data_IF_783293746596
#
_entry.id   IF_783293746596
#
_cell.length_a   1.000
_cell.length_b   1.000
_cell.length_c   1.000
_cell.angle_alpha   90.00
_cell.angle_beta   90.00
_cell.angle_gamma   90.00
#
_symmetry.space_group_name_H-M   'P 1'
#
loop_
_entity.id
_entity.type
_entity.pdbx_description
1 polymer ?
#
# COMPACT_ATOMS: atom_id res chain seq x y z
N UNK A 1 61.43 13.55 -8.83
CA UNK A 1 60.61 14.52 -7.51
C UNK A 1 59.36 15.09 -8.52
N UNK A 2 58.54 14.64 -7.55
CA UNK A 2 56.91 14.16 -7.88
C UNK A 2 56.34 16.25 -7.81
N UNK A 3 55.63 16.27 -9.13
CA UNK A 3 54.63 17.26 -8.78
C UNK A 3 53.34 17.18 -9.47
N UNK A 4 52.27 17.06 -8.69
CA UNK A 4 50.63 16.66 -9.05
C UNK A 4 49.97 18.12 -9.16
N UNK A 5 49.60 18.25 -10.78
CA UNK A 5 48.78 19.19 -10.24
C UNK A 5 47.36 18.96 -10.21
N UNK A 6 46.78 19.60 -9.35
CA UNK A 6 45.27 19.73 -9.27
C UNK A 6 44.38 20.82 -9.57
N UNK A 7 43.72 21.07 -10.66
CA UNK A 7 42.41 21.36 -11.08
C UNK A 7 41.40 20.34 -9.95
N UNK A 8 40.17 21.11 -9.03
CA UNK A 8 39.46 20.35 -8.97
C UNK A 8 38.18 21.26 -9.40
N UNK A 9 37.03 20.40 -9.92
CA UNK A 9 35.54 21.48 -10.62
C UNK A 9 35.05 21.69 -9.64
N UNK A 10 34.08 22.54 -9.62
CA UNK A 10 33.03 22.60 -9.04
C UNK A 10 31.79 21.53 -9.38
N UNK A 11 31.70 21.01 -8.46
CA UNK A 11 30.62 19.91 -8.27
C UNK A 11 29.01 20.48 -7.81
N UNK A 12 28.31 21.43 -8.73
CA UNK A 12 26.97 21.41 -8.24
C UNK A 12 26.48 20.05 -7.93
N UNK A 13 25.64 20.38 -6.66
CA UNK A 13 24.58 19.04 -6.25
C UNK A 13 23.63 19.80 -5.60
N UNK A 14 22.71 19.41 -6.29
CA UNK A 14 21.26 19.65 -6.01
C UNK A 14 21.04 20.14 -4.90
N UNK A 15 20.96 20.89 -3.42
CA UNK A 15 20.03 20.95 -2.70
C UNK A 15 19.14 20.47 -2.31
N UNK A 16 19.27 19.10 -1.65
CA UNK A 16 17.78 18.91 -1.44
C UNK A 16 16.76 19.09 -0.02
N UNK A 17 15.70 19.30 -0.71
CA UNK A 17 14.21 20.02 -0.07
C UNK A 17 14.32 20.21 1.42
N UNK A 18 15.43 19.15 2.26
CA UNK A 18 15.54 19.02 4.01
C UNK A 18 16.39 20.44 4.54
N UNK A 19 17.58 20.80 3.35
CA UNK A 19 17.92 22.09 3.79
C UNK A 19 16.87 23.17 3.97
N UNK A 20 15.99 23.61 2.73
CA UNK A 20 14.88 24.36 2.93
C UNK A 20 13.85 24.46 4.21
N UNK A 21 13.58 22.90 4.41
CA UNK A 21 12.72 22.67 5.87
C UNK A 21 14.15 23.41 6.73
N UNK A 22 15.16 23.25 7.16
CA UNK A 22 15.92 23.19 8.02
C UNK A 22 16.26 24.66 8.09
N UNK A 23 16.31 25.71 6.73
CA UNK A 23 16.46 27.29 6.89
C UNK A 23 15.26 27.72 7.04
N UNK A 24 13.82 27.26 6.48
CA UNK A 24 13.03 28.02 7.08
C UNK A 24 12.69 27.46 8.62
N UNK A 25 12.98 26.47 9.70
CA UNK A 25 13.29 25.94 10.95
C UNK A 25 13.69 27.18 11.54
N UNK A 26 15.20 27.52 10.64
CA UNK A 26 15.99 28.34 11.68
C UNK A 26 15.50 29.86 11.27
N UNK A 27 14.92 30.46 10.30
CA UNK A 27 14.34 31.59 9.87
C UNK A 27 13.71 31.58 11.34
N UNK A 28 12.27 30.83 10.99
CA UNK A 28 11.54 31.27 12.17
C UNK A 28 11.50 30.86 14.11
N UNK A 29 12.96 30.28 13.94
CA UNK A 29 13.54 30.51 15.39
C UNK A 29 13.80 31.89 15.60
N UNK A 30 14.86 32.83 14.50
CA UNK A 30 14.95 33.93 14.54
C UNK A 30 13.66 35.12 14.53
N UNK A 31 12.71 35.17 14.02
CA UNK A 31 11.57 35.64 14.12
C UNK A 31 10.91 35.92 15.48
N UNK A 32 10.90 34.60 15.87
CA UNK A 32 10.34 34.78 17.81
C UNK A 32 11.06 34.73 18.80
N UNK A 33 12.07 35.53 19.04
CA UNK A 33 12.57 36.22 19.57
C UNK A 33 11.57 36.91 20.69
N UNK A 34 11.39 36.72 22.07
CA UNK A 34 10.50 37.06 22.71
C UNK A 34 10.53 38.35 23.23
N UNK A 35 9.32 39.37 22.58
CA UNK A 35 9.34 40.55 23.24
C UNK A 35 8.28 40.13 23.95
N UNK A 36 8.48 39.57 24.94
CA UNK A 36 7.23 39.73 26.38
C UNK A 36 6.20 38.83 25.88
N UNK A 37 6.02 37.53 25.69
CA UNK A 37 4.82 36.87 25.88
C UNK A 37 4.85 35.89 27.19
N UNK A 38 4.14 35.95 27.98
CA UNK A 38 3.65 35.61 29.50
C UNK A 38 3.82 34.24 29.21
N UNK A 39 4.15 33.62 30.26
CA UNK A 39 4.89 31.94 30.89
C UNK A 39 3.48 31.32 30.60
N UNK A 40 2.35 31.32 30.62
CA UNK A 40 1.59 30.35 29.72
C UNK A 40 1.21 30.37 28.65
N UNK A 41 1.52 30.79 27.73
CA UNK A 41 1.28 31.24 26.08
C UNK A 41 2.36 30.67 25.75
N UNK A 42 3.58 30.18 25.97
CA UNK A 42 4.78 29.26 25.88
C UNK A 42 4.55 27.92 26.01
N UNK A 43 3.57 27.66 26.80
CA UNK A 43 3.31 25.80 27.24
C UNK A 43 1.84 26.05 26.34
N UNK A 44 1.21 26.68 26.03
CA UNK A 44 0.27 26.52 25.05
C UNK A 44 0.49 26.76 23.51
N UNK A 45 1.57 27.20 22.82
CA UNK A 45 2.19 26.88 21.88
C UNK A 45 2.70 25.74 21.79
N UNK A 46 3.80 25.58 22.95
CA UNK A 46 4.54 24.08 22.71
C UNK A 46 3.66 22.87 23.33
N UNK A 47 2.31 22.60 23.89
CA UNK A 47 1.76 21.64 23.64
C UNK A 47 1.12 21.72 22.34
N UNK A 48 0.50 22.64 21.33
CA UNK A 48 -0.05 22.42 20.45
C UNK A 48 1.22 22.29 19.59
N UNK A 49 2.45 22.92 19.38
CA UNK A 49 3.19 22.01 19.11
C UNK A 49 3.98 20.53 19.17
N UNK A 50 3.68 20.53 20.65
CA UNK A 50 3.37 18.37 20.72
C UNK A 50 2.66 17.32 20.22
N UNK A 51 1.07 18.32 20.17
CA UNK A 51 0.10 17.90 19.08
C UNK A 51 -0.34 17.62 17.71
N UNK A 52 0.66 18.80 17.54
CA UNK A 52 0.75 18.86 15.54
C UNK A 52 2.23 17.70 15.44
N UNK A 53 2.90 17.55 16.20
CA UNK A 53 4.23 16.24 15.56
C UNK A 53 4.32 15.16 16.61
N UNK A 54 2.47 14.15 16.40
CA UNK A 54 2.73 13.22 16.34
C UNK A 54 3.14 12.70 14.59
N UNK A 55 4.47 12.92 14.36
CA UNK A 55 4.85 12.35 13.08
C UNK A 55 4.84 11.11 12.60
N UNK A 56 3.28 11.04 11.91
CA UNK A 56 3.23 9.45 11.60
C UNK A 56 3.90 9.02 11.06
N UNK A 57 4.72 7.50 11.47
CA UNK A 57 5.78 7.13 10.42
C UNK A 57 5.42 6.47 9.64
N UNK A 58 5.81 6.16 8.47
CA UNK A 58 5.73 5.03 7.37
C UNK A 58 5.67 3.23 8.27
N UNK A 59 5.48 3.84 9.52
CA UNK A 59 5.30 1.95 10.61
C UNK A 59 4.09 2.28 10.94
N UNK A 60 3.32 3.31 11.00
CA UNK A 60 2.25 2.99 11.50
C UNK A 60 1.18 2.35 10.84
N UNK A 61 0.10 2.10 11.85
CA UNK A 61 -1.11 1.17 11.11
C UNK A 61 -1.83 2.06 10.73
N UNK A 62 -2.62 1.95 9.06
CA UNK A 62 -3.49 2.56 9.22
C UNK A 62 -4.73 1.55 9.17
N UNK A 63 -5.56 2.36 9.93
CA UNK A 63 -6.73 1.52 10.69
C UNK A 63 -8.07 2.11 9.89
N UNK A 64 -9.14 1.01 9.25
CA UNK A 64 -10.04 1.07 8.68
C UNK A 64 -11.10 2.17 9.43
N UNK A 65 -12.21 2.81 9.08
CA UNK A 65 -13.33 2.98 9.35
C UNK A 65 -13.54 2.55 10.86
N UNK A 66 -14.11 3.02 12.34
CA UNK A 66 -14.55 2.49 13.18
C UNK A 66 -15.68 1.63 12.78
N UNK A 67 -16.56 1.25 12.32
CA UNK A 67 -17.34 0.77 11.84
C UNK A 67 -17.09 -0.54 11.26
N UNK A 68 -15.74 -0.87 10.65
CA UNK A 68 -15.50 -2.59 10.79
C UNK A 68 -15.54 -2.72 11.79
N UNK A 69 -15.34 -2.48 12.95
CA UNK A 69 -15.22 -3.23 14.14
C UNK A 69 -16.77 -3.04 14.94
N UNK A 70 -17.93 -2.66 14.86
CA UNK A 70 -18.94 -2.60 14.78
C UNK A 70 -19.66 -3.88 14.80
N UNK A 71 -20.47 -4.31 15.69
CA UNK A 71 -21.59 -5.72 15.55
C UNK A 71 -22.42 -4.94 15.92
N UNK A 72 -23.45 -5.24 14.99
CA UNK A 72 -24.81 -4.69 14.43
C UNK A 72 -26.05 -5.54 15.13
N UNK A 73 -25.15 -6.77 15.99
CA UNK A 73 -26.23 -7.36 17.19
C UNK A 73 -26.45 -6.66 18.26
N UNK A 74 -25.57 -5.74 18.50
CA UNK A 74 -25.69 -4.71 19.73
C UNK A 74 -26.02 -3.39 19.81
N UNK A 75 -27.11 -2.90 18.68
CA UNK A 75 -27.92 -1.76 18.74
C UNK A 75 -27.27 -0.40 19.58
N UNK A 76 -26.33 -0.46 19.27
CA UNK A 76 -25.88 0.60 19.75
C UNK A 76 -25.09 1.83 18.25
N UNK A 77 -25.59 2.69 18.77
CA UNK A 77 -25.80 3.99 17.28
C UNK A 77 -24.44 4.68 16.92
N UNK A 78 -23.23 4.17 18.08
CA UNK A 78 -21.94 5.01 17.95
C UNK A 78 -20.91 3.49 17.58
N UNK A 79 -20.10 3.87 16.66
CA UNK A 79 -19.24 3.51 15.82
C UNK A 79 -17.31 3.74 17.03
N UNK A 80 -17.22 2.88 17.44
CA UNK A 80 -16.03 3.25 18.37
C UNK A 80 -14.83 2.56 18.02
N UNK A 81 -14.14 2.72 18.36
CA UNK A 81 -12.94 1.59 17.85
C UNK A 81 -12.74 0.72 19.21
N UNK A 82 -12.43 -0.55 18.76
CA UNK A 82 -12.14 -1.34 20.52
C UNK A 82 -10.89 -1.03 21.11
N UNK A 83 -10.86 -1.24 22.36
CA UNK A 83 -9.47 -1.11 22.94
C UNK A 83 -8.60 -2.57 22.29
N UNK A 84 -7.24 -1.41 21.83
CA UNK A 84 -6.15 -2.31 21.12
C UNK A 84 -5.59 -2.69 22.10
N UNK A 85 -5.37 -3.26 22.59
CA UNK A 85 -4.84 -3.82 23.82
C UNK A 85 -3.11 -4.51 23.70
N UNK A 86 -2.24 -3.94 24.04
CA UNK A 86 -0.79 -4.37 23.86
C UNK A 86 -0.70 -5.70 25.16
N UNK A 87 -0.99 -6.74 25.28
CA UNK A 87 -1.59 -7.42 26.34
C UNK A 87 0.22 -8.39 26.65
N UNK A 88 1.00 -8.17 24.93
CA UNK A 88 2.21 -8.91 25.72
C UNK A 88 3.44 -8.60 24.53
N UNK A 89 3.39 -7.54 23.50
CA UNK A 89 4.10 -7.29 22.39
C UNK A 89 3.32 -6.64 21.60
N UNK A 90 3.92 -5.63 20.16
CA UNK A 90 3.12 -4.82 19.54
C UNK A 90 1.99 -5.94 18.72
N UNK A 91 1.23 -4.45 18.89
CA UNK A 91 -0.19 -4.61 17.98
C UNK A 91 0.05 -4.77 16.21
N UNK A 92 -0.53 -6.35 16.04
CA UNK A 92 -0.18 -6.76 14.37
C UNK A 92 -1.40 -6.45 13.44
N UNK A 93 -1.09 -6.73 12.49
CA UNK A 93 -1.91 -6.98 11.22
C UNK A 93 -3.37 -8.16 12.02
N UNK A 94 -2.64 -8.92 12.27
CA UNK A 94 -3.53 -10.25 12.73
C UNK A 94 -4.48 -9.70 14.10
N UNK A 95 -3.78 -9.29 14.90
CA UNK A 95 -4.92 -8.61 16.09
C UNK A 95 -5.54 -8.14 15.54
N UNK A 96 -5.14 -7.08 14.77
CA UNK A 96 -6.28 -5.94 14.47
C UNK A 96 -7.58 -6.95 13.42
N UNK A 97 -7.48 -7.59 13.12
CA UNK A 97 -8.41 -8.41 11.68
C UNK A 97 -9.23 -9.56 12.64
N UNK A 98 -8.58 -9.76 13.82
CA UNK A 98 -9.43 -10.66 14.89
C UNK A 98 -10.81 -9.81 15.69
N UNK A 99 -10.34 -8.67 15.39
CA UNK A 99 -11.43 -7.49 15.79
C UNK A 99 -12.32 -7.14 15.00
N UNK A 100 -12.25 -6.99 13.58
CA UNK A 100 -13.04 -6.77 12.74
C UNK A 100 -14.34 -7.54 12.55
N UNK A 101 -15.51 -7.29 12.45
CA UNK A 101 -16.33 -7.42 12.73
C UNK A 101 -17.39 -7.57 11.60
N UNK A 102 -16.91 -6.43 10.44
CA UNK A 102 -17.58 -5.90 9.28
C UNK A 102 -16.45 -5.84 8.14
N UNK A 103 -15.81 -6.90 7.23
CA UNK A 103 -14.95 -7.18 6.65
C UNK A 103 -14.99 -6.09 5.11
N UNK A 104 -16.27 -6.02 4.86
CA UNK A 104 -16.25 -4.99 3.44
C UNK A 104 -15.91 -3.69 3.71
N UNK A 105 -16.02 -3.02 4.81
CA UNK A 105 -15.76 -1.43 5.34
C UNK A 105 -14.09 -1.87 5.25
N UNK A 106 -13.45 -2.63 5.09
CA UNK A 106 -11.99 -2.58 4.90
C UNK A 106 -11.65 -2.85 3.18
N UNK A 107 -12.24 -2.30 2.28
CA UNK A 107 -12.66 -2.22 0.98
C UNK A 107 -12.21 -0.81 0.80
N UNK A 108 -12.85 -0.22 1.63
CA UNK A 108 -12.88 1.62 1.30
C UNK A 108 -11.34 1.71 1.35
N UNK A 109 -10.44 1.27 2.62
CA UNK A 109 -9.26 1.55 2.64
C UNK A 109 -8.13 1.04 2.26
N UNK A 110 -8.64 -0.66 1.95
CA UNK A 110 -7.32 -1.07 1.51
C UNK A 110 -7.18 -1.74 0.30
N UNK A 111 -8.55 -1.24 -0.38
CA UNK A 111 -8.78 -2.21 -2.07
C UNK A 111 -7.38 -1.71 -2.88
N UNK A 112 -7.43 -2.66 -3.78
CA UNK A 112 -5.69 -2.50 -4.73
C UNK A 112 -6.33 -1.13 -5.32
N UNK A 113 -5.28 -0.50 -5.69
CA UNK A 113 -5.22 0.29 -7.11
C UNK A 113 -6.13 0.04 -8.35
N UNK A 114 -6.30 1.12 -9.52
CA UNK A 114 -6.67 0.42 -10.84
C UNK A 114 -4.96 0.20 -11.45
N UNK A 115 -4.79 -1.15 -12.22
CA UNK A 115 -3.78 -1.13 -13.08
C UNK A 115 -3.59 -0.32 -13.74
N UNK A 116 -3.44 0.20 -14.39
CA UNK A 116 -3.01 2.07 -14.81
C UNK A 116 -2.69 2.74 -13.74
N UNK A 117 -3.00 2.66 -12.32
CA UNK A 117 -2.23 3.52 -11.20
C UNK A 117 -0.90 2.65 -11.00
N UNK A 118 -0.62 1.36 -11.14
CA UNK A 118 0.49 0.58 -10.85
C UNK A 118 1.62 0.87 -11.96
N UNK A 119 3.21 1.71 -11.48
CA UNK A 119 3.95 1.74 -12.70
C UNK A 119 4.70 0.81 -13.05
N UNK A 120 5.21 0.19 -11.52
CA UNK A 120 5.71 -0.88 -12.04
C UNK A 120 4.54 -2.20 -11.30
N UNK A 121 5.67 -3.62 -11.74
CA UNK A 121 4.86 -4.47 -11.26
C UNK A 121 5.55 -5.44 -9.90
N UNK A 122 6.73 -4.62 -9.62
CA UNK A 122 7.26 -4.27 -8.60
C UNK A 122 6.30 -3.86 -7.27
N UNK A 123 5.48 -2.72 -7.70
CA UNK A 123 4.74 -1.90 -6.89
C UNK A 123 3.23 -2.57 -6.49
N UNK A 124 2.89 -3.10 -7.37
CA UNK A 124 1.68 -3.90 -7.39
C UNK A 124 2.12 -5.31 -6.97
N UNK A 125 3.08 -6.31 -6.83
CA UNK A 125 3.59 -7.17 -6.02
C UNK A 125 3.60 -6.45 -4.52
N UNK A 126 4.38 -5.33 -4.20
CA UNK A 126 4.55 -5.13 -2.93
C UNK A 126 3.19 -4.97 -2.08
N UNK A 127 2.07 -4.29 -2.65
CA UNK A 127 0.74 -4.18 -2.48
C UNK A 127 0.23 -5.62 -1.55
N UNK A 128 0.47 -6.48 -2.67
CA UNK A 128 -0.07 -7.84 -2.36
C UNK A 128 0.97 -8.64 -1.02
N UNK A 129 1.88 -8.45 -0.83
CA UNK A 129 2.65 -9.35 0.19
C UNK A 129 3.39 -8.33 1.21
N UNK A 130 3.69 -7.16 1.30
CA UNK A 130 3.63 -6.30 2.33
C UNK A 130 3.04 -4.86 2.32
N UNK A 131 1.97 -4.72 2.03
CA UNK A 131 1.32 -3.73 1.88
C UNK A 131 1.65 -2.61 0.88
N UNK A 132 0.67 -1.36 1.08
CA UNK A 132 0.80 -0.29 0.51
C UNK A 132 1.15 0.61 1.68
N UNK A 133 2.39 1.49 1.63
CA UNK A 133 2.70 2.95 2.61
C UNK A 133 1.64 4.00 1.58
N UNK A 134 1.40 4.82 2.64
CA UNK A 134 0.48 6.33 2.63
C UNK A 134 1.48 7.16 2.90
N UNK A 135 1.91 7.71 2.30
CA UNK A 135 2.91 8.96 2.62
C UNK A 135 2.45 9.93 4.08
N UNK A 136 3.13 10.10 4.86
CA UNK A 136 2.71 11.03 6.14
C UNK A 136 1.39 10.79 6.96
N UNK A 137 1.11 9.07 6.46
CA UNK A 137 -0.03 8.79 7.05
C UNK A 137 0.18 7.17 7.89
N UNK A 138 1.20 5.96 7.18
CA UNK A 138 1.25 5.33 7.68
C UNK A 138 1.61 3.93 6.39
N UNK A 139 1.06 2.54 7.13
CA UNK A 139 0.86 1.67 5.86
C UNK A 139 0.10 0.68 6.40
N UNK A 140 -0.49 0.16 5.26
CA UNK A 140 -1.68 -0.35 4.93
C UNK A 140 -1.53 -2.31 5.29
N UNK A 141 -2.32 -2.90 5.32
CA UNK A 141 -1.78 -4.79 5.52
C UNK A 141 -1.21 -5.13 4.59
N UNK A 142 -0.67 -5.97 4.19
CA UNK A 142 -0.51 -7.32 3.25
C UNK A 142 -2.05 -7.44 2.41
N UNK A 143 -2.19 -7.66 1.36
CA UNK A 143 -3.54 -7.50 0.57
C UNK A 143 -3.97 -9.17 0.96
N UNK A 144 -2.79 -10.17 0.54
CA UNK A 144 -2.60 -11.55 1.14
C UNK A 144 -3.46 -12.00 2.61
N UNK A 145 -3.24 -11.21 3.39
CA UNK A 145 -3.43 -11.30 4.59
C UNK A 145 -5.08 -10.98 5.05
N UNK A 146 -5.36 -10.12 4.00
CA UNK A 146 -6.99 -9.83 4.26
C UNK A 146 -7.70 -11.19 3.08
N UNK A 147 -7.17 -11.17 2.25
CA UNK A 147 -7.78 -12.47 1.18
C UNK A 147 -7.45 -13.40 1.90
N UNK A 148 -6.69 -13.80 2.09
CA UNK A 148 -6.50 -15.42 3.66
C UNK A 148 -7.52 -15.44 4.69
N UNK A 149 -7.88 -14.20 5.13
CA UNK A 149 -8.90 -14.41 6.63
C UNK A 149 -10.63 -14.06 5.93
N UNK A 150 -10.81 -13.72 4.81
CA UNK A 150 -12.05 -13.50 4.07
C UNK A 150 -11.82 -14.22 2.51
N UNK A 151 -11.14 -13.88 1.68
CA UNK A 151 -11.24 -14.08 0.50
C UNK A 151 -11.64 -15.15 0.18
N UNK A 152 -11.83 -16.71 0.63
CA UNK A 152 -12.38 -17.58 0.67
C UNK A 152 -14.05 -17.91 1.50
N UNK A 153 -13.95 -16.67 2.58
CA UNK A 153 -15.16 -16.65 3.25
C UNK A 153 -16.41 -16.19 2.49
N UNK A 154 -17.48 -17.11 2.63
CA UNK A 154 -18.70 -16.96 1.68
C UNK A 154 -19.58 -16.43 2.87
N UNK A 155 -20.53 -15.32 2.58
CA UNK A 155 -21.73 -15.08 3.63
C UNK A 155 -22.83 -16.29 3.84
N UNK A 156 -22.83 -16.20 5.32
CA UNK A 156 -23.92 -17.77 5.93
C UNK A 156 -25.15 -18.04 4.94
N UNK A 157 -25.55 -16.86 4.82
CA UNK A 157 -26.55 -16.66 4.15
C UNK A 157 -26.93 -17.46 2.67
N UNK A 158 -26.47 -18.27 2.07
CA UNK A 158 -26.45 -19.15 1.12
C UNK A 158 -26.37 -18.82 -0.34
N UNK A 159 -26.25 -16.98 -0.15
CA UNK A 159 -26.13 -16.39 -1.46
C UNK A 159 -24.55 -16.01 -1.72
N UNK A 160 -23.89 -16.19 -1.15
CA UNK A 160 -22.24 -15.54 -1.33
C UNK A 160 -21.57 -16.26 -2.20
N UNK A 161 -21.83 -15.88 -3.40
CA UNK A 161 -20.79 -15.90 -4.43
C UNK A 161 -19.41 -15.44 -4.46
N UNK A 162 -19.62 -13.82 -3.75
CA UNK A 162 -18.53 -12.92 -3.24
C UNK A 162 -17.93 -13.17 -2.21
N UNK A 163 -16.45 -13.18 -1.90
CA UNK A 163 -15.88 -12.72 -0.47
C UNK A 163 -16.12 -11.57 0.63
N UNK A 164 -16.31 -11.96 1.84
CA UNK A 164 -16.57 -11.04 3.03
C UNK A 164 -16.22 -9.70 2.48
N UNK A 165 -15.32 -9.47 2.24
CA UNK A 165 -14.51 -8.30 2.62
C UNK A 165 -14.31 -7.36 0.89
N UNK A 166 -14.89 -7.87 0.21
CA UNK A 166 -15.33 -7.38 -1.22
C UNK A 166 -16.86 -6.60 -1.75
N UNK A 167 -17.48 -6.11 -1.58
CA UNK A 167 -18.32 -5.41 -1.94
C UNK A 167 -19.15 -6.09 -3.08
N UNK A 168 -20.31 -6.68 -2.95
CA UNK A 168 -21.08 -7.64 -3.65
C UNK A 168 -21.75 -7.79 -5.10
N UNK A 169 -22.46 -5.95 -5.31
CA UNK A 169 -22.70 -5.51 -6.16
C UNK A 169 -22.27 -4.55 -6.80
N UNK A 170 -20.80 -4.25 -6.38
CA UNK A 170 -20.45 -3.23 -7.29
C UNK A 170 -18.97 -3.68 -8.55
N UNK A 171 -19.47 -3.24 -9.63
CA UNK A 171 -18.52 -3.73 -11.01
C UNK A 171 -17.21 -3.31 -11.11
N UNK A 172 -17.48 -2.35 -10.55
CA UNK A 172 -15.86 -1.46 -10.15
C UNK A 172 -14.77 -2.40 -9.53
N UNK A 173 -15.55 -2.59 -8.55
CA UNK A 173 -14.82 -3.23 -7.60
C UNK A 173 -14.58 -4.74 -7.95
N UNK A 174 -15.10 -5.37 -8.30
CA UNK A 174 -15.21 -6.83 -8.60
C UNK A 174 -13.86 -6.59 -10.19
N UNK A 175 -14.14 -5.54 -11.32
CA UNK A 175 -12.87 -5.28 -12.30
C UNK A 175 -11.95 -4.74 -11.95
N UNK A 176 -11.38 -4.02 -10.46
CA UNK A 176 -10.29 -3.60 -9.84
C UNK A 176 -9.68 -5.13 -9.28
N UNK A 177 -10.49 -5.99 -8.43
CA UNK A 177 -10.04 -7.00 -8.06
C UNK A 177 -9.53 -8.15 -8.71
N UNK A 178 -10.38 -8.29 -9.62
CA UNK A 178 -9.93 -9.31 -11.11
C UNK A 178 -8.23 -9.18 -11.55
N UNK A 179 -8.90 -7.94 -12.19
CA UNK A 179 -7.47 -7.13 -12.53
C UNK A 179 -6.03 -7.45 -11.86
N UNK A 180 -6.27 -7.02 -10.52
CA UNK A 180 -5.12 -7.21 -9.81
C UNK A 180 -4.63 -8.17 -9.30
N UNK A 181 -5.68 -9.66 -9.18
CA UNK A 181 -5.42 -11.00 -8.78
C UNK A 181 -4.82 -11.37 -9.91
N UNK A 182 -5.52 -11.05 -11.34
CA UNK A 182 -4.70 -11.85 -12.77
C UNK A 182 -3.00 -11.17 -12.29
N UNK A 183 -2.67 -10.58 -12.10
CA UNK A 183 -1.35 -10.33 -12.39
C UNK A 183 -0.21 -11.39 -10.51
N UNK A 184 -1.28 -11.17 -9.63
CA UNK A 184 -0.91 -12.22 -8.30
C UNK A 184 -0.75 -13.53 -8.99
N UNK A 185 -1.78 -13.84 -9.70
CA UNK A 185 -1.70 -15.58 -9.96
C UNK A 185 -0.75 -15.36 -10.96
N UNK A 186 -0.23 -14.71 -12.30
CA UNK A 186 0.88 -14.74 -12.83
C UNK A 186 2.14 -15.32 -12.52
N UNK A 187 2.73 -14.25 -11.54
CA UNK A 187 3.52 -14.46 -10.38
C UNK A 187 4.01 -15.22 -10.29
N UNK A 188 2.82 -16.05 -9.43
CA UNK A 188 2.65 -17.39 -8.81
C UNK A 188 2.96 -18.34 -9.64
N UNK A 189 2.32 -18.40 -11.10
CA UNK A 189 2.16 -19.43 -12.05
C UNK A 189 4.01 -19.33 -12.68
N UNK A 190 4.16 -18.14 -12.51
CA UNK A 190 5.77 -18.16 -13.07
C UNK A 190 6.70 -18.84 -12.23
N UNK A 191 6.47 -18.25 -10.33
CA UNK A 191 7.32 -19.07 -9.74
C UNK A 191 7.05 -20.82 -9.88
N UNK A 192 6.06 -20.96 -9.61
CA UNK A 192 5.67 -22.26 -9.59
C UNK A 192 6.38 -23.32 -10.67
N UNK A 193 6.44 -22.75 -11.94
CA UNK A 193 7.30 -22.91 -13.19
C UNK A 193 8.63 -22.51 -13.87
N UNK A 194 8.99 -22.10 -12.98
CA UNK A 194 10.46 -21.54 -13.18
C UNK A 194 11.65 -22.37 -12.29
N UNK A 195 11.69 -23.56 -12.06
CA UNK A 195 12.44 -24.28 -10.91
C UNK A 195 13.48 -23.97 -10.46
N UNK A 196 12.73 -22.41 -9.27
CA UNK A 196 13.70 -22.19 -8.50
C UNK A 196 14.43 -20.72 -8.37
N UNK A 197 13.63 -20.03 -9.62
CA UNK A 197 13.75 -18.24 -9.52
C UNK A 197 12.79 -17.88 -7.99
N UNK A 198 13.67 -16.65 -7.78
CA UNK A 198 13.48 -15.86 -6.65
C UNK A 198 12.31 -14.94 -7.70
N UNK A 199 11.01 -14.51 -6.55
CA UNK A 199 9.63 -13.46 -6.71
C UNK A 199 10.43 -12.58 -7.68
N UNK A 200 11.69 -11.99 -7.05
CA UNK A 200 12.57 -10.48 -7.69
C UNK A 200 12.72 -10.53 -9.33
N UNK A 201 13.73 -12.09 -9.34
CA UNK A 201 13.97 -12.01 -10.73
C UNK A 201 12.73 -12.45 -11.69
N UNK A 202 11.69 -12.84 -11.57
CA UNK A 202 10.13 -13.01 -12.26
C UNK A 202 9.68 -12.03 -12.28
N UNK A 203 9.39 -10.59 -11.09
CA UNK A 203 9.44 -9.71 -11.39
C UNK A 203 10.27 -8.92 -12.58
N UNK A 204 11.36 -8.90 -12.50
CA UNK A 204 12.18 -8.62 -13.68
C UNK A 204 11.92 -8.73 -14.88
N UNK A 205 11.43 -10.00 -15.04
CA UNK A 205 11.06 -10.92 -16.37
C UNK A 205 9.74 -10.15 -17.00
N UNK A 206 8.70 -9.93 -15.77
CA UNK A 206 7.88 -8.93 -16.14
C UNK A 206 7.73 -7.63 -16.79
N UNK A 207 8.30 -6.90 -15.80
CA UNK A 207 9.09 -5.74 -16.37
C UNK A 207 10.13 -5.14 -17.45
N UNK A 208 10.70 -6.29 -18.09
CA UNK A 208 11.20 -6.95 -18.91
C UNK A 208 10.35 -6.81 -20.32
N UNK A 209 8.98 -7.48 -20.06
CA UNK A 209 8.05 -7.75 -20.89
C UNK A 209 7.33 -6.65 -21.08
N UNK A 210 6.77 -5.60 -20.00
CA UNK A 210 6.41 -4.51 -19.76
C UNK A 210 6.81 -3.48 -20.82
N UNK A 211 8.43 -3.54 -21.01
CA UNK A 211 8.85 -2.36 -21.78
C UNK A 211 9.07 -1.25 -21.10
N UNK A 212 8.48 0.28 -21.71
CA UNK A 212 8.69 1.58 -22.11
C UNK A 212 7.16 2.02 -21.68
N UNK A 213 6.24 0.75 -21.49
CA UNK A 213 5.07 1.65 -21.02
C UNK A 213 4.89 1.62 -19.77
N UNK A 214 4.35 2.93 -19.88
CA UNK A 214 4.41 3.82 -18.52
C UNK A 214 3.58 3.12 -17.73
N UNK A 215 2.57 2.04 -17.83
CA UNK A 215 1.65 1.38 -16.64
C UNK A 215 1.43 -0.11 -17.19
N UNK A 216 0.65 -0.58 -16.12
CA UNK A 216 0.43 -2.00 -16.37
C UNK A 216 -0.55 -2.47 -17.34
N UNK A 217 -1.69 -1.41 -17.62
CA UNK A 217 -2.67 -1.82 -18.89
C UNK A 217 -2.33 -2.35 -19.64
N UNK A 218 -1.00 -1.73 -20.90
CA UNK A 218 -0.82 -2.68 -22.10
C UNK A 218 -0.22 -4.30 -21.65
N UNK A 219 0.86 -3.92 -20.84
CA UNK A 219 1.31 -5.56 -19.83
C UNK A 219 0.10 -6.45 -19.88
N UNK A 220 -1.15 -5.98 -18.97
CA UNK A 220 -2.03 -6.85 -19.16
C UNK A 220 -2.63 -7.61 -19.91
N UNK A 221 -2.89 -6.50 -21.33
CA UNK A 221 -3.53 -6.61 -22.17
C UNK A 221 -2.54 -8.07 -22.91
N UNK A 222 -1.27 -7.75 -23.30
CA UNK A 222 -0.52 -9.18 -23.82
C UNK A 222 -0.57 -10.05 -22.95
N UNK A 223 -0.38 -10.38 -21.83
CA UNK A 223 -0.25 -11.39 -20.95
C UNK A 223 -2.12 -12.32 -21.03
N UNK A 224 -3.30 -11.43 -21.12
CA UNK A 224 -4.26 -11.81 -21.59
C UNK A 224 -4.39 -12.66 -23.08
N UNK A 225 -4.18 -12.46 -23.90
CA UNK A 225 -4.29 -12.89 -25.23
C UNK A 225 -4.02 -14.81 -25.46
N UNK A 226 -4.93 -15.02 -26.15
CA UNK A 226 -4.99 -16.61 -26.06
C UNK A 226 -3.85 -17.32 -26.66
N UNK A 227 -3.55 -18.28 -26.41
CA UNK A 227 -2.76 -19.29 -26.87
C UNK A 227 -2.75 -19.24 -28.21
N UNK A 228 -1.95 -19.07 -28.97
CA UNK A 228 -1.89 -19.20 -30.47
C UNK A 228 -2.68 -20.77 -31.03
N UNK A 229 -3.93 -20.40 -31.84
CA UNK A 229 -4.20 -21.64 -32.88
C UNK A 229 -3.47 -22.64 -33.09
N UNK A 230 -3.12 -23.86 -32.43
CA UNK A 230 -2.39 -24.87 -32.58
C UNK A 230 -2.85 -25.19 -34.74
N UNK A 231 -1.76 -24.58 -35.16
CA UNK A 231 -2.08 -24.84 -36.78
C UNK A 231 -2.24 -26.34 -36.70
N UNK A 232 -3.64 -26.81 -37.41
CA UNK A 232 -3.83 -28.13 -37.84
C UNK A 232 -2.84 -28.41 -38.60
N UNK A 233 -2.55 -29.73 -39.33
CA UNK A 233 -1.43 -30.18 -40.43
C UNK A 233 -2.78 -30.49 -41.24
N UNK A 234 -2.84 -29.95 -42.65
CA UNK A 234 -3.81 -30.60 -43.36
C UNK A 234 -4.01 -32.47 -44.27
N UNK A 235 -5.30 -32.58 -44.13
CA UNK A 235 -5.78 -33.54 -44.66
C UNK A 235 -4.49 -33.99 -45.74
N UNK A 236 -4.06 -35.33 -45.63
CA UNK A 236 -3.82 -36.00 -46.70
C UNK A 236 -4.36 -36.13 -48.04
N UNK A 237 -3.90 -35.67 -49.24
CA UNK A 237 -4.63 -35.77 -50.40
C UNK A 237 -4.07 -37.91 -51.01
#
# INVERSE_FOLDING_TARGET
MLNPSRYTQAVDRPMTALSEQQEAYYQLQVILQPRKLAPPALLFLFLIHLFLIWVRTAHDMVLPDASAFYDSSLKQDIYQYPPFTLESGAFTWQSMFKLVKRPVVLWNVYKPKNIGEYGTVKALWDVWDSGATIEAIGRCPPLRFIDESWGSRKDKNGTGKFPLWRPKNDTTARKTWSNFEFFIKKIKERKDSSGGKSISEIIDEFEVLRGDDGNLNPLHKRLQAPRKKKDSPAPPQ
#
